data_IF_750305162416
#
_entry.id   IF_750305162416
#
_cell.length_a   1.000
_cell.length_b   1.000
_cell.length_c   1.000
_cell.angle_alpha   90.00
_cell.angle_beta   90.00
_cell.angle_gamma   90.00
#
_symmetry.space_group_name_H-M   'P 1'
#
loop_
_entity.id
_entity.type
_entity.pdbx_description
1 polymer ?
#
# COMPACT_ATOMS: atom_id res chain seq x y z
N UNK A 1 15.01 -15.47 -23.27
CA UNK A 1 13.21 -15.79 -22.31
C UNK A 1 13.24 -14.39 -21.57
N UNK A 2 12.52 -13.75 -21.87
CA UNK A 2 12.18 -12.47 -20.38
C UNK A 2 10.98 -13.36 -19.62
N UNK A 3 11.41 -13.34 -18.14
CA UNK A 3 10.14 -13.21 -17.10
C UNK A 3 9.69 -12.69 -17.38
N UNK A 4 7.80 -13.49 -16.82
CA UNK A 4 6.73 -12.99 -16.91
C UNK A 4 6.94 -11.24 -16.02
N UNK A 5 6.24 -10.43 -16.09
CA UNK A 5 6.52 -9.31 -15.30
C UNK A 5 5.72 -9.19 -14.14
N UNK A 6 6.10 -9.08 -13.05
CA UNK A 6 5.06 -9.53 -11.85
C UNK A 6 4.19 -8.02 -11.48
N UNK A 7 3.20 -7.94 -10.91
CA UNK A 7 2.30 -7.31 -10.76
C UNK A 7 2.83 -6.49 -9.74
N UNK A 8 2.83 -4.96 -10.24
CA UNK A 8 3.18 -4.05 -8.70
C UNK A 8 2.25 -3.63 -8.53
N UNK A 9 2.17 -3.53 -6.85
CA UNK A 9 1.29 -3.21 -5.97
C UNK A 9 1.69 -1.64 -5.15
N UNK A 10 1.27 -1.61 -4.82
CA UNK A 10 1.31 0.08 -4.49
C UNK A 10 0.31 -0.24 -3.14
N UNK A 11 0.61 -0.42 -2.21
CA UNK A 11 0.38 -0.56 -0.71
C UNK A 11 -0.35 0.46 0.18
N UNK A 12 -1.40 1.23 0.31
CA UNK A 12 -1.67 1.87 1.38
C UNK A 12 -1.29 1.71 2.99
N UNK A 13 -0.78 2.61 3.56
CA UNK A 13 -0.78 2.26 5.17
C UNK A 13 -1.72 0.98 5.56
N UNK A 14 -2.80 1.62 5.94
CA UNK A 14 -3.97 0.70 5.96
C UNK A 14 -3.87 -0.88 5.49
N UNK A 15 -3.07 -0.84 4.00
CA UNK A 15 -3.38 -2.27 4.22
C UNK A 15 -2.09 -3.54 4.88
N UNK A 16 -0.95 -2.48 4.50
CA UNK A 16 0.29 -3.38 4.61
C UNK A 16 0.25 -2.89 6.49
N UNK A 17 -0.76 -2.11 7.36
CA UNK A 17 -0.63 -2.53 9.05
C UNK A 17 -1.56 -3.53 9.19
N UNK A 18 -2.75 -3.52 8.67
CA UNK A 18 -3.49 -4.94 8.46
C UNK A 18 -2.64 -6.04 8.64
N UNK A 19 -2.39 -6.67 7.67
CA UNK A 19 -1.33 -6.98 6.88
C UNK A 19 -0.30 -7.63 8.50
N UNK A 20 0.25 -6.70 8.64
CA UNK A 20 1.57 -6.99 9.68
C UNK A 20 0.85 -7.29 11.08
N UNK A 21 -0.39 -6.95 11.57
CA UNK A 21 -1.16 -6.81 12.51
C UNK A 21 -1.91 -8.03 12.46
N UNK A 22 -2.74 -8.74 11.87
CA UNK A 22 -3.09 -9.57 11.68
C UNK A 22 -2.77 -11.16 11.25
N UNK A 23 -3.10 -11.81 11.41
CA UNK A 23 -2.42 -13.12 11.90
C UNK A 23 -3.07 -14.14 10.23
N UNK A 24 -4.42 -13.50 9.70
CA UNK A 24 -5.15 -14.00 8.53
C UNK A 24 -5.73 -12.84 8.18
N UNK A 25 -5.93 -13.17 6.49
CA UNK A 25 -7.46 -11.71 6.11
C UNK A 25 -6.73 -11.70 4.49
N UNK A 26 -7.33 -10.61 3.75
CA UNK A 26 -6.96 -10.31 2.60
C UNK A 26 -5.51 -9.73 2.65
N UNK A 27 -5.32 -8.68 3.52
CA UNK A 27 -4.64 -8.02 3.72
C UNK A 27 -2.83 -8.86 4.02
N UNK A 28 -3.36 -9.60 5.08
CA UNK A 28 -2.28 -10.62 5.28
C UNK A 28 -1.99 -11.50 4.16
N UNK A 29 -2.59 -11.97 2.86
CA UNK A 29 -2.57 -12.71 1.75
C UNK A 29 -2.09 -11.59 0.68
N UNK A 30 -2.17 -10.18 0.77
CA UNK A 30 -1.51 -9.54 -0.53
C UNK A 30 -0.23 -9.06 0.04
N UNK A 31 0.24 -9.06 1.32
CA UNK A 31 2.10 -9.10 1.93
C UNK A 31 2.10 -10.60 1.31
N UNK A 32 1.74 -11.34 1.51
CA UNK A 32 2.63 -12.58 1.49
C UNK A 32 2.63 -13.16 -0.31
N UNK A 33 1.66 -12.35 -1.23
CA UNK A 33 2.07 -12.54 -2.25
C UNK A 33 3.22 -11.66 -2.77
N UNK A 34 3.35 -11.17 -2.03
CA UNK A 34 4.84 -9.94 -2.70
C UNK A 34 5.96 -10.60 -1.39
N UNK A 35 5.71 -10.96 -0.48
CA UNK A 35 6.91 -12.32 0.14
C UNK A 35 7.27 -13.44 -0.96
N UNK A 36 6.74 -13.82 -1.25
CA UNK A 36 6.52 -14.83 -2.26
C UNK A 36 7.20 -14.78 -3.68
N UNK A 37 7.42 -13.25 -4.01
CA UNK A 37 7.94 -12.87 -5.38
C UNK A 37 7.06 -12.75 -6.21
N UNK A 38 5.59 -13.36 -6.20
CA UNK A 38 4.56 -13.72 -7.10
C UNK A 38 4.44 -12.08 -7.75
N UNK A 39 3.89 -11.31 -6.93
CA UNK A 39 3.83 -9.95 -6.74
C UNK A 39 5.12 -8.76 -6.18
N UNK A 40 5.22 -7.69 -6.85
CA UNK A 40 6.09 -6.65 -6.88
C UNK A 40 5.68 -5.44 -5.79
N UNK A 41 6.18 -5.50 -4.15
CA UNK A 41 5.21 -4.34 -3.40
C UNK A 41 6.08 -2.93 -4.13
N UNK A 42 5.34 -1.93 -4.05
CA UNK A 42 6.04 -0.40 -4.09
C UNK A 42 5.53 0.31 -3.12
N UNK A 43 6.72 0.67 -2.72
CA UNK A 43 6.48 1.08 -1.12
C UNK A 43 6.77 2.71 -1.17
N UNK A 44 5.47 3.70 -0.85
CA UNK A 44 6.24 5.24 -0.68
C UNK A 44 6.71 5.46 0.46
N UNK A 45 7.90 6.39 1.00
CA UNK A 45 8.55 6.69 2.06
C UNK A 45 7.01 7.18 2.69
N UNK A 46 6.48 8.24 2.39
CA UNK A 46 4.77 8.46 3.23
C UNK A 46 4.39 7.66 3.93
N UNK A 47 3.87 6.56 2.98
CA UNK A 47 3.47 5.56 3.37
C UNK A 47 4.11 4.72 4.60
N UNK A 48 5.53 4.52 4.03
CA UNK A 48 6.29 3.76 5.31
C UNK A 48 6.41 4.65 6.86
N UNK A 49 6.29 5.85 6.77
CA UNK A 49 6.25 6.90 8.35
C UNK A 49 4.50 6.09 8.61
N UNK A 50 3.54 6.45 7.93
CA UNK A 50 2.29 5.72 8.53
C UNK A 50 1.94 4.73 9.12
N UNK A 51 3.09 3.76 8.42
CA UNK A 51 2.73 2.25 8.99
C UNK A 51 3.25 2.10 10.36
N UNK A 52 4.68 3.03 10.47
CA UNK A 52 5.48 3.12 12.04
C UNK A 52 4.18 3.87 12.82
N UNK A 53 3.98 4.82 12.71
CA UNK A 53 2.95 5.52 13.50
C UNK A 53 1.92 4.68 13.83
N UNK A 54 1.20 3.91 12.91
CA UNK A 54 0.34 2.88 13.30
C UNK A 54 0.36 1.68 14.19
N UNK A 55 1.15 1.34 14.18
CA UNK A 55 1.84 0.05 14.65
C UNK A 55 2.08 0.21 15.98
N UNK A 56 2.62 1.62 16.20
CA UNK A 56 2.87 1.73 17.39
C UNK A 56 1.46 1.76 18.29
N UNK A 57 0.70 2.92 17.32
CA UNK A 57 -0.81 2.91 17.95
C UNK A 57 -1.53 1.69 18.45
N UNK A 58 -1.43 0.65 17.62
CA UNK A 58 -2.23 -0.67 17.99
C UNK A 58 -1.09 -1.45 19.06
N UNK A 59 0.29 -1.33 18.99
CA UNK A 59 0.60 -2.03 20.51
C UNK A 59 0.33 -1.05 21.69
N UNK A 60 -0.33 0.43 21.81
CA UNK A 60 -0.57 1.03 22.66
C UNK A 60 -2.41 0.26 23.32
N UNK A 61 -2.58 0.05 22.07
CA UNK A 61 -4.42 -0.17 22.25
C UNK A 61 -4.48 -1.45 22.39
N UNK A 62 -3.84 -2.40 22.13
CA UNK A 62 -4.11 -3.64 22.33
C UNK A 62 -2.68 -4.50 23.14
N UNK A 63 -2.87 -4.37 24.73
CA UNK A 63 -1.98 -5.16 24.98
C UNK A 63 -1.24 -6.69 24.67
N UNK A 64 -2.23 -7.58 23.47
CA UNK A 64 -1.67 -8.71 23.59
C UNK A 64 -0.33 -8.37 22.39
N UNK A 65 -0.20 -7.24 21.89
CA UNK A 65 0.69 -6.64 20.54
C UNK A 65 2.07 -6.01 21.57
N UNK A 66 2.86 -6.76 21.08
CA UNK A 66 4.77 -6.01 21.43
C UNK A 66 5.13 -5.09 20.36
N UNK A 67 4.77 -3.80 20.74
CA UNK A 67 5.63 -2.67 19.80
C UNK A 67 6.61 -3.22 19.14
N UNK A 68 8.15 -3.46 19.59
CA UNK A 68 8.91 -4.03 19.19
C UNK A 68 9.06 -5.20 18.54
N UNK A 69 7.91 -6.19 18.78
CA UNK A 69 8.24 -7.57 17.89
C UNK A 69 6.87 -7.00 16.45
N UNK A 70 6.30 -6.28 16.49
CA UNK A 70 5.33 -5.55 15.27
C UNK A 70 6.45 -4.86 14.57
N UNK A 71 7.54 -3.71 14.74
CA UNK A 71 8.25 -2.95 14.10
C UNK A 71 8.96 -4.28 13.40
N UNK A 72 10.00 -5.35 14.02
CA UNK A 72 10.85 -6.42 14.19
C UNK A 72 9.76 -6.93 12.54
N UNK A 73 9.05 -7.39 12.35
CA UNK A 73 8.29 -7.75 11.62
C UNK A 73 7.52 -7.26 10.17
N UNK A 74 7.50 -6.06 10.57
CA UNK A 74 7.27 -5.03 9.71
C UNK A 74 8.83 -4.80 9.31
N UNK A 75 9.89 -5.07 9.54
CA UNK A 75 11.53 -4.61 8.79
C UNK A 75 11.76 -5.88 8.04
N UNK A 76 11.11 -7.28 8.68
CA UNK A 76 11.22 -8.26 8.19
C UNK A 76 11.05 -8.22 7.00
N UNK A 77 9.30 -7.76 6.70
CA UNK A 77 8.23 -7.88 5.62
C UNK A 77 8.99 -7.41 4.58
N UNK A 78 9.81 -5.81 4.78
CA UNK A 78 10.25 -4.90 3.95
C UNK A 78 11.59 -5.64 3.40
N UNK A 79 12.75 -6.35 3.78
CA UNK A 79 13.74 -7.16 3.63
C UNK A 79 13.10 -7.99 2.53
N UNK A 80 12.42 -8.93 2.75
CA UNK A 80 11.72 -10.16 2.11
C UNK A 80 10.82 -9.87 0.73
N UNK A 81 10.08 -8.56 0.72
CA UNK A 81 9.68 -8.08 -0.46
C UNK A 81 10.78 -7.48 -1.49
N UNK A 82 11.92 -7.06 -0.81
CA UNK A 82 12.66 -6.09 -1.30
C UNK A 82 11.86 -4.94 -2.52
N UNK A 83 10.81 -4.56 -1.84
CA UNK A 83 10.00 -3.59 -2.09
C UNK A 83 10.53 -1.93 -2.68
N UNK A 84 10.16 -1.99 -4.10
CA UNK A 84 10.48 -0.63 -4.78
C UNK A 84 9.99 0.47 -4.21
N UNK A 85 11.23 1.39 -3.59
CA UNK A 85 10.79 2.19 -2.82
C UNK A 85 10.59 3.53 -3.84
N UNK A 86 9.65 4.80 -3.34
CA UNK A 86 9.28 5.96 -3.78
C UNK A 86 9.55 6.85 -2.98
N UNK A 87 10.30 7.84 -3.17
CA UNK A 87 10.87 8.70 -2.62
C UNK A 87 9.31 9.80 -2.27
N UNK A 88 9.88 10.82 -1.15
CA UNK A 88 8.46 11.62 -0.72
C UNK A 88 8.72 12.56 -1.66
N UNK A 89 7.35 13.18 -2.26
CA UNK A 89 6.99 13.97 -3.45
C UNK A 89 7.52 15.21 -2.99
N UNK A 90 7.54 15.91 -4.06
CA UNK A 90 7.95 17.70 -4.29
C UNK A 90 7.21 18.01 -3.65
N UNK A 91 7.68 19.06 -2.55
CA UNK A 91 6.16 19.86 -1.33
C UNK A 91 5.99 20.99 -2.60
N UNK A 92 6.44 21.71 -3.49
CA UNK A 92 5.75 22.54 -4.54
C UNK A 92 4.72 21.64 -5.13
N UNK A 93 5.07 20.23 -5.89
CA UNK A 93 4.20 19.59 -6.57
C UNK A 93 2.76 19.36 -5.73
N UNK A 94 2.82 18.92 -4.33
CA UNK A 94 2.26 18.45 -2.93
C UNK A 94 1.14 19.92 -3.27
N UNK A 95 1.84 20.98 -2.97
CA UNK A 95 0.57 22.02 -3.17
C UNK A 95 -0.32 22.06 -4.34
N UNK A 96 0.31 22.37 -5.17
CA UNK A 96 -0.28 22.54 -6.69
C UNK A 96 -1.32 21.24 -7.25
N UNK A 97 -1.34 20.53 -6.53
CA UNK A 97 -1.85 18.98 -6.77
C UNK A 97 -3.33 18.60 -5.55
N UNK A 98 -3.20 19.53 -4.94
CA UNK A 98 -4.77 19.49 -3.79
C UNK A 98 -5.90 19.13 -4.48
N UNK A 99 -5.96 19.73 -6.02
CA UNK A 99 -7.04 19.51 -6.25
C UNK A 99 -7.84 18.14 -7.23
N UNK A 100 -6.39 17.80 -6.89
CA UNK A 100 -6.40 15.47 -7.65
C UNK A 100 -7.76 15.25 -5.84
N UNK A 101 -7.49 15.33 -4.96
CA UNK A 101 -8.49 13.98 -3.86
C UNK A 101 -8.64 15.30 -3.39
N UNK A 102 -10.03 15.37 -2.71
CA UNK A 102 -10.55 16.18 -1.73
C UNK A 102 -9.77 15.83 -0.32
N UNK A 103 -9.14 15.43 0.24
CA UNK A 103 -8.20 15.63 1.78
C UNK A 103 -6.92 15.79 1.50
N UNK A 104 -6.28 16.99 1.84
CA UNK A 104 -4.88 17.35 1.53
C UNK A 104 -4.15 16.56 2.39
N UNK A 105 -4.22 15.47 3.44
CA UNK A 105 -3.16 14.65 3.95
C UNK A 105 -3.39 13.43 2.93
N UNK A 106 -4.27 13.43 2.06
CA UNK A 106 -3.98 12.34 0.81
C UNK A 106 -3.25 12.43 -0.64
N UNK A 107 -2.75 13.56 -0.24
CA UNK A 107 -1.89 14.11 -1.76
C UNK A 107 -0.57 13.66 -1.64
N UNK A 108 0.09 13.61 -0.82
CA UNK A 108 1.45 12.72 -0.95
C UNK A 108 1.02 11.36 -1.27
N UNK A 109 0.78 10.78 -0.74
CA UNK A 109 0.46 9.27 -0.99
C UNK A 109 0.25 9.10 -2.71
N UNK A 110 -0.94 9.81 -3.25
CA UNK A 110 -1.62 9.66 -4.42
C UNK A 110 -0.19 10.25 -5.23
N UNK A 111 0.03 10.80 -4.87
CA UNK A 111 1.29 11.91 -5.83
C UNK A 111 2.56 10.34 -6.12
N UNK A 112 2.94 9.75 -4.71
CA UNK A 112 3.92 8.65 -4.48
C UNK A 112 3.06 7.58 -5.50
N UNK A 113 2.03 7.16 -5.40
CA UNK A 113 1.29 6.22 -6.23
C UNK A 113 1.68 6.53 -8.18
N UNK A 114 1.18 7.85 -8.43
CA UNK A 114 1.20 8.42 -9.86
C UNK A 114 2.85 8.19 -10.10
N UNK A 115 3.48 8.73 -9.55
CA UNK A 115 5.15 8.77 -9.73
C UNK A 115 5.69 7.20 -10.07
N UNK A 116 5.13 6.44 -9.54
CA UNK A 116 5.72 5.10 -9.86
C UNK A 116 4.80 3.82 -10.61
N UNK A 117 3.43 4.64 -10.96
CA UNK A 117 2.63 3.63 -11.97
C UNK A 117 2.76 2.53 -11.88
N UNK A 118 2.49 2.38 -10.70
CA UNK A 118 2.23 1.04 -10.09
C UNK A 118 0.65 0.43 -11.06
N UNK A 119 0.41 -1.20 -11.31
CA UNK A 119 -0.29 -2.07 -11.51
C UNK A 119 -1.50 -1.53 -11.14
N UNK A 120 -1.68 -1.68 -9.70
CA UNK A 120 -2.67 -1.18 -8.29
C UNK A 120 -2.29 -0.52 -7.70
N UNK A 121 -2.87 0.46 -6.92
CA UNK A 121 -3.43 1.03 -5.60
C UNK A 121 -4.09 0.49 -4.95
N UNK A 122 -3.65 -0.14 -3.95
CA UNK A 122 -4.93 -1.08 -2.90
C UNK A 122 -4.78 -0.21 -1.67
N UNK A 123 -6.34 0.09 -1.47
CA UNK A 123 -6.07 0.53 -0.23
C UNK A 123 -7.74 0.38 0.45
N UNK A 124 -7.85 0.55 1.72
CA UNK A 124 -9.36 0.47 2.29
C UNK A 124 -10.02 1.82 2.53
N UNK A 125 -9.49 2.79 1.96
CA UNK A 125 -10.25 3.92 2.21
C UNK A 125 -10.80 4.52 1.03
N UNK A 126 -11.55 3.54 0.67
CA UNK A 126 -12.42 3.99 -0.75
C UNK A 126 -13.37 5.67 -0.62
N UNK A 127 -13.44 6.14 0.41
CA UNK A 127 -14.07 7.21 0.87
C UNK A 127 -13.17 8.66 -0.19
N UNK A 128 -12.06 8.05 0.49
CA UNK A 128 -10.71 9.37 0.20
C UNK A 128 -10.38 9.09 -1.76
N UNK A 129 -9.89 7.88 -1.68
CA UNK A 129 -9.71 7.22 -2.85
C UNK A 129 -10.57 6.83 -3.89
N UNK A 130 -11.52 7.54 -4.52
CA UNK A 130 -12.58 7.31 -5.23
C UNK A 130 -12.76 6.63 -6.71
N UNK A 131 -13.38 6.51 -7.16
CA UNK A 131 -13.45 6.34 -8.62
C UNK A 131 -13.09 7.48 -9.47
N UNK A 132 -13.77 8.83 -9.12
CA UNK A 132 -13.25 9.52 -9.44
C UNK A 132 -12.14 10.28 -9.12
N UNK A 133 -11.31 9.85 -8.08
CA UNK A 133 -9.84 10.17 -7.99
C UNK A 133 -9.14 9.26 -8.73
N UNK A 134 -9.17 7.86 -9.13
CA UNK A 134 -9.02 6.75 -10.20
C UNK A 134 -8.89 7.56 -11.75
N UNK A 135 -10.11 7.93 -11.95
CA UNK A 135 -10.19 8.39 -13.27
C UNK A 135 -9.64 9.93 -13.31
N UNK A 136 -9.38 10.86 -12.75
CA UNK A 136 -8.26 11.86 -12.86
C UNK A 136 -6.69 11.62 -12.58
N UNK A 137 -6.60 10.45 -11.95
CA UNK A 137 -4.92 10.01 -12.21
C UNK A 137 -4.89 8.73 -12.51
N UNK A 138 -5.47 7.90 -13.64
CA UNK A 138 -5.52 6.99 -14.36
C UNK A 138 -4.92 6.08 -13.21
N UNK A 139 -4.80 6.02 -12.13
CA UNK A 139 -4.44 4.63 -11.70
C UNK A 139 -5.88 3.83 -10.94
N UNK A 140 -5.20 2.69 -11.59
CA UNK A 140 -6.16 1.70 -11.16
C UNK A 140 -6.38 1.09 -9.61
N UNK A 141 -7.24 1.82 -8.84
CA UNK A 141 -7.22 1.81 -6.83
C UNK A 141 -8.57 0.82 -6.99
N UNK A 142 -8.40 -0.19 -5.49
CA UNK A 142 -8.82 -1.07 -5.71
C UNK A 142 -9.17 -1.29 -4.13
N UNK A 143 -9.83 -2.34 -3.20
CA UNK A 143 -9.62 -2.98 -2.36
C UNK A 143 -8.85 -4.07 -2.80
N UNK A 144 -8.10 -4.80 -1.37
CA UNK A 144 -7.67 -6.21 -1.30
C UNK A 144 -8.62 -7.14 -1.70
N UNK A 145 -10.10 -7.25 -1.30
CA UNK A 145 -10.81 -8.08 -1.81
C UNK A 145 -11.22 -7.92 -3.34
N UNK A 146 -11.18 -6.69 -3.80
CA UNK A 146 -11.80 -6.27 -5.27
C UNK A 146 -10.10 -6.69 -6.14
N UNK A 147 -8.84 -6.61 -5.77
CA UNK A 147 -8.30 -7.58 -6.33
C UNK A 147 -7.93 -8.81 -6.87
N UNK A 148 -7.90 -9.62 -5.16
CA UNK A 148 -8.35 -11.08 -5.28
C UNK A 148 -9.48 -11.42 -6.55
N UNK A 149 -10.45 -10.40 -6.18
CA UNK A 149 -11.30 -10.85 -7.33
C UNK A 149 -11.32 -11.45 -8.55
N UNK A 150 -10.43 -9.79 -8.85
CA UNK A 150 -9.86 -9.72 -10.72
C UNK A 150 -9.10 -10.84 -10.63
N UNK A 151 -8.14 -11.13 -9.80
CA UNK A 151 -7.47 -12.12 -10.25
C UNK A 151 -7.51 -13.85 -10.14
N UNK A 152 -8.53 -14.18 -9.31
CA UNK A 152 -9.40 -15.10 -9.63
C UNK A 152 -10.83 -14.93 -10.74
N UNK A 153 -10.78 -14.04 -11.40
CA UNK A 153 -11.36 -14.25 -12.93
C UNK A 153 -10.11 -14.45 -13.71
N UNK A 154 -9.02 -13.80 -13.72
CA UNK A 154 -8.09 -14.19 -14.54
C UNK A 154 -7.53 -15.31 -14.82
N UNK A 155 -7.34 -15.81 -13.65
CA UNK A 155 -7.08 -17.08 -13.21
C UNK A 155 -7.29 -18.31 -13.63
N UNK A 156 -9.41 -18.24 -13.39
CA UNK A 156 -10.13 -19.02 -13.64
C UNK A 156 -10.99 -19.17 -15.38
#
# INVERSE_FOLDING_TARGET
MTSPRRIRLFLDSNVLTGGIVSPWGLDKATLSLCAAKVCRMVLAEVVRDEVEDNLLLHAERLPSLDADQLIEDYRRLIRLTNAELVPYPDKNLVRSSRHLIRHAADVPVLLSAMASRPDWLLTHNTKHFTKTVAQRTKLRIATPAEFFRTLSTLLG
#
